data_IF_957527199839
#
_entry.id   IF_957527199839
#
_cell.length_a   1.000
_cell.length_b   1.000
_cell.length_c   1.000
_cell.angle_alpha   90.00
_cell.angle_beta   90.00
_cell.angle_gamma   90.00
#
_symmetry.space_group_name_H-M   'P 1'
#
loop_
_entity.id
_entity.type
_entity.pdbx_description
1 polymer ?
#
# COMPACT_ATOMS: atom_id res chain seq x y z
N UNK A 1 -9.31 4.15 6.83
CA UNK A 1 -8.26 5.21 5.75
C UNK A 1 -9.20 4.72 4.44
N UNK A 2 -9.61 5.92 3.86
CA UNK A 2 -10.61 5.74 2.69
C UNK A 2 -9.08 6.17 1.56
N UNK A 3 -8.85 4.90 0.92
CA UNK A 3 -7.83 4.89 -0.21
C UNK A 3 -7.65 5.99 -1.42
N UNK A 4 -6.48 6.39 -1.61
CA UNK A 4 -6.30 7.11 -2.90
C UNK A 4 -7.22 7.58 -3.66
N UNK A 5 -8.41 8.08 -3.07
CA UNK A 5 -9.19 8.73 -3.57
C UNK A 5 -9.80 10.28 -3.02
N UNK A 6 -10.20 11.31 -4.00
CA UNK A 6 -10.81 12.41 -2.67
C UNK A 6 -12.10 11.82 -2.34
N UNK A 7 -12.48 12.56 -1.18
CA UNK A 7 -13.73 12.22 -0.81
C UNK A 7 -15.06 13.52 -2.01
N UNK A 8 -14.53 14.09 -2.51
CA UNK A 8 -15.46 14.53 -3.98
C UNK A 8 -15.35 13.97 -5.43
N UNK A 9 -14.80 12.93 -5.16
CA UNK A 9 -14.56 12.21 -6.50
C UNK A 9 -16.13 11.49 -6.93
N UNK A 10 -16.35 11.63 -8.18
CA UNK A 10 -17.49 11.01 -8.85
C UNK A 10 -17.52 9.28 -8.43
N UNK A 11 -16.22 8.93 -8.18
CA UNK A 11 -16.18 7.31 -8.35
C UNK A 11 -15.93 6.94 -6.77
N UNK A 12 -16.23 7.23 -6.20
CA UNK A 12 -16.65 7.43 -4.65
C UNK A 12 -18.36 7.54 -4.40
N UNK A 13 -18.42 6.69 -3.85
CA UNK A 13 -20.49 6.69 -3.50
C UNK A 13 -20.37 6.22 -2.10
N UNK A 14 -21.08 7.15 -1.07
CA UNK A 14 -21.01 7.08 0.35
C UNK A 14 -22.15 6.64 1.21
N UNK A 15 -22.14 5.85 1.84
CA UNK A 15 -23.32 5.28 2.84
C UNK A 15 -23.19 5.79 4.04
N UNK A 16 -23.82 5.72 5.33
CA UNK A 16 -23.64 6.43 6.61
C UNK A 16 -23.63 4.87 6.81
N UNK A 17 -23.19 4.40 7.86
CA UNK A 17 -22.58 3.02 8.58
C UNK A 17 -23.68 2.86 9.45
N UNK A 18 -24.60 2.43 9.71
CA UNK A 18 -25.43 2.19 10.64
C UNK A 18 -25.11 1.22 12.01
N UNK A 19 -23.98 1.03 12.06
CA UNK A 19 -23.00 0.48 12.91
C UNK A 19 -21.76 1.31 13.63
N UNK A 20 -21.82 2.69 12.73
CA UNK A 20 -21.09 3.49 13.79
C UNK A 20 -20.72 3.69 14.88
N UNK A 21 -19.95 3.27 15.91
CA UNK A 21 -19.69 3.39 17.49
C UNK A 21 -19.25 4.72 17.29
N UNK A 22 -19.72 5.82 18.44
CA UNK A 22 -19.21 7.39 18.19
C UNK A 22 -17.88 7.18 19.20
N UNK A 23 -18.31 6.18 20.43
CA UNK A 23 -17.04 6.03 21.23
C UNK A 23 -15.89 5.21 21.22
N UNK A 24 -15.96 4.66 20.27
CA UNK A 24 -15.01 3.63 19.73
C UNK A 24 -14.04 4.09 18.98
N UNK A 25 -12.90 4.14 18.64
CA UNK A 25 -11.59 4.06 17.92
C UNK A 25 -12.00 3.94 16.51
N UNK A 26 -11.42 5.20 15.57
CA UNK A 26 -11.67 4.94 13.41
C UNK A 26 -10.85 3.91 13.09
N UNK A 27 -11.76 2.85 12.42
CA UNK A 27 -11.14 1.83 11.64
C UNK A 27 -11.46 1.43 10.82
N UNK A 28 -11.18 0.13 10.06
CA UNK A 28 -11.50 -0.01 9.09
C UNK A 28 -13.31 -0.30 9.28
N UNK A 29 -13.47 -1.48 9.90
CA UNK A 29 -14.95 -1.41 10.71
C UNK A 29 -15.41 -0.52 11.36
N UNK A 30 -15.17 0.46 11.49
CA UNK A 30 -15.67 1.87 12.53
C UNK A 30 -15.63 3.25 11.68
N UNK A 31 -16.23 3.57 10.86
CA UNK A 31 -16.58 4.63 10.05
C UNK A 31 -17.56 4.92 9.80
N UNK A 32 -17.86 6.57 10.01
CA UNK A 32 -18.75 6.76 10.06
C UNK A 32 -19.34 7.00 8.32
N UNK A 33 -19.04 6.73 7.71
CA UNK A 33 -19.32 6.32 6.50
C UNK A 33 -18.55 5.02 5.22
N UNK A 34 -19.20 4.38 4.91
CA UNK A 34 -18.49 3.05 4.08
C UNK A 34 -19.25 3.36 2.56
N UNK A 35 -17.69 2.93 1.87
CA UNK A 35 -18.06 2.43 0.45
C UNK A 35 -19.49 1.96 -0.02
N UNK A 36 -19.91 1.97 -1.14
CA UNK A 36 -21.20 1.42 -1.60
C UNK A 36 -20.26 0.36 -2.53
N UNK A 37 -21.01 -0.75 -2.44
CA UNK A 37 -20.59 -2.06 -3.35
C UNK A 37 -20.46 -1.48 -4.93
N UNK A 38 -21.36 -1.07 -5.27
CA UNK A 38 -21.36 -0.59 -6.94
C UNK A 38 -20.27 1.17 -7.17
N UNK A 39 -19.71 1.53 -6.10
CA UNK A 39 -18.83 2.27 -5.94
C UNK A 39 -17.62 1.53 -6.88
N UNK A 40 -17.02 2.44 -7.76
CA UNK A 40 -15.74 2.50 -8.26
C UNK A 40 -14.51 2.03 -7.09
N UNK A 41 -14.25 3.13 -6.42
CA UNK A 41 -13.60 2.94 -5.49
C UNK A 41 -13.97 1.85 -3.88
N UNK A 42 -14.82 0.87 -4.01
CA UNK A 42 -14.95 -0.18 -3.56
C UNK A 42 -14.07 -1.07 -3.94
N UNK A 43 -14.85 -1.59 -5.53
CA UNK A 43 -13.78 -2.11 -6.29
C UNK A 43 -12.09 -2.28 -6.08
N UNK A 44 -12.33 -0.91 -6.17
CA UNK A 44 -10.41 -0.43 -5.98
C UNK A 44 -9.99 -0.85 -4.90
N UNK A 45 -10.47 -0.62 -3.55
CA UNK A 45 -10.40 -1.23 -2.36
C UNK A 45 -10.22 -2.97 -2.19
N UNK A 46 -11.35 -3.35 -2.77
CA UNK A 46 -11.30 -4.74 -2.70
C UNK A 46 -9.90 -5.54 -3.78
N UNK A 47 -10.12 -4.96 -4.78
CA UNK A 47 -8.33 -5.39 -5.61
C UNK A 47 -7.37 -5.00 -4.72
N UNK A 48 -7.02 -3.97 -4.16
CA UNK A 48 -5.96 -3.68 -3.39
C UNK A 48 -5.68 -4.39 -2.24
N UNK A 49 -6.90 -4.63 -1.28
CA UNK A 49 -6.79 -5.88 -0.45
C UNK A 49 -6.47 -7.39 -0.90
N UNK A 50 -7.37 -7.75 -1.97
CA UNK A 50 -6.67 -8.67 -2.60
C UNK A 50 -4.96 -9.08 -2.86
N UNK A 51 -4.55 -7.94 -3.41
CA UNK A 51 -3.21 -7.81 -3.87
C UNK A 51 -2.45 -7.94 -2.73
N UNK A 52 -2.66 -7.57 -1.20
CA UNK A 52 -2.05 -7.23 -0.03
C UNK A 52 -2.05 -8.89 0.10
N UNK A 53 -3.80 -9.22 0.32
CA UNK A 53 -3.89 -10.93 0.88
C UNK A 53 -2.94 -11.61 0.86
N UNK A 54 -2.42 -11.88 -0.84
CA UNK A 54 -1.56 -13.15 -1.91
C UNK A 54 -0.54 -12.49 -2.12
N UNK A 55 0.32 -11.31 -1.30
CA UNK A 55 1.65 -11.14 -1.42
C UNK A 55 2.21 -10.36 -2.87
N UNK A 56 1.23 -10.23 -3.45
CA UNK A 56 1.09 -10.06 -5.14
C UNK A 56 2.14 -8.33 -4.86
N UNK A 57 1.43 -7.17 -4.04
CA UNK A 57 2.22 -6.19 -3.56
C UNK A 57 3.20 -6.43 -3.17
N UNK A 58 3.95 -7.33 -2.57
CA UNK A 58 4.95 -7.23 -2.20
C UNK A 58 6.07 -7.75 -3.33
N UNK A 59 5.49 -9.02 -4.12
CA UNK A 59 6.27 -9.29 -5.20
C UNK A 59 6.87 -7.87 -6.53
N UNK A 60 5.38 -6.90 -6.59
CA UNK A 60 5.68 -5.57 -7.25
C UNK A 60 6.88 -5.08 -7.00
N UNK A 61 6.38 -4.59 -5.89
CA UNK A 61 7.31 -3.87 -5.43
C UNK A 61 8.98 -4.14 -4.79
N UNK A 62 9.40 -5.87 -4.81
CA UNK A 62 10.45 -5.89 -5.08
C UNK A 62 10.60 -5.97 -6.40
N UNK A 63 10.02 -6.52 -7.49
CA UNK A 63 10.34 -5.91 -8.97
C UNK A 63 11.19 -4.84 -9.54
N UNK A 64 10.05 -3.78 -8.60
CA UNK A 64 10.19 -2.48 -9.20
C UNK A 64 12.04 -1.85 -8.01
N UNK A 65 12.18 -1.96 -6.65
CA UNK A 65 13.22 -1.70 -6.03
C UNK A 65 14.14 -2.75 -6.40
N UNK A 66 14.67 -3.89 -6.75
CA UNK A 66 15.36 -4.41 -6.73
C UNK A 66 15.84 -4.24 -8.24
N UNK A 67 15.48 -3.93 -8.88
CA UNK A 67 15.83 -3.13 -10.65
C UNK A 67 16.74 -1.72 -10.19
N UNK A 68 16.45 -0.88 -9.77
CA UNK A 68 17.09 0.21 -8.95
C UNK A 68 18.27 0.05 -7.81
N UNK A 69 18.45 -1.25 -7.24
CA UNK A 69 19.82 -1.86 -6.81
C UNK A 69 20.95 -2.28 -7.36
N UNK A 70 20.65 -2.43 -8.76
CA UNK A 70 21.64 -2.89 -8.88
C UNK A 70 22.92 -1.45 -9.90
N UNK A 71 22.70 -0.59 -9.49
CA UNK A 71 23.64 0.46 -10.23
C UNK A 71 24.19 1.06 -9.36
N UNK A 72 24.43 0.60 -8.39
CA UNK A 72 24.42 1.42 -6.62
C UNK A 72 26.02 0.57 -6.38
N UNK A 73 26.74 -0.47 -7.14
CA UNK A 73 27.89 -0.77 -5.96
C UNK A 73 29.27 -1.70 -6.95
N UNK A 74 29.98 -0.18 -7.66
CA UNK A 74 31.06 -0.72 -7.60
C UNK A 74 32.24 0.04 -7.77
N UNK A 75 32.50 0.44 -6.27
CA UNK A 75 33.84 0.81 -5.81
C UNK A 75 33.52 0.64 -3.97
N UNK A 76 34.76 0.01 -3.52
CA UNK A 76 36.38 0.20 -3.39
C UNK A 76 36.30 -1.45 -2.58
N UNK A 77 36.99 -2.15 -3.57
CA UNK A 77 37.84 -2.89 -2.52
C UNK A 77 39.84 -3.01 -3.28
N UNK A 78 40.10 -1.84 -2.91
CA UNK A 78 41.78 -1.31 -3.14
C UNK A 78 42.03 -1.88 -1.60
N UNK A 79 42.61 -3.22 -1.72
CA UNK A 79 43.40 -3.78 -0.99
C UNK A 79 45.12 -3.69 -0.92
N UNK A 80 45.17 -2.47 -0.36
CA UNK A 80 47.00 -2.00 -1.02
C UNK A 80 47.52 -2.74 0.53
N UNK A 81 48.60 -3.61 0.51
CA UNK A 81 49.65 -3.85 1.01
C UNK A 81 49.71 -4.28 2.76
N UNK A 82 50.35 -4.89 3.50
CA UNK A 82 51.49 -5.88 2.89
C UNK A 82 51.89 -6.74 3.98
N UNK A 83 52.14 -7.84 3.52
CA UNK A 83 52.93 -8.97 4.80
C UNK A 83 53.17 -10.29 4.05
N UNK A 84 54.60 -10.21 2.94
CA UNK A 84 55.33 -11.47 3.10
C UNK A 84 56.54 -11.38 3.60
N UNK A 85 57.30 -12.49 3.88
CA UNK A 85 58.02 -12.63 5.24
C UNK A 85 58.46 -12.22 5.64
#
# INVERSE_FOLDING_TARGET
MYLGFSLRSKHIDLLRNPLFKQYEDLSFSNQKHQLTKESIAYQFQQALQTLDSNGETAKIWRQYNTVNMHEGTVATSTNENNNQP
#
